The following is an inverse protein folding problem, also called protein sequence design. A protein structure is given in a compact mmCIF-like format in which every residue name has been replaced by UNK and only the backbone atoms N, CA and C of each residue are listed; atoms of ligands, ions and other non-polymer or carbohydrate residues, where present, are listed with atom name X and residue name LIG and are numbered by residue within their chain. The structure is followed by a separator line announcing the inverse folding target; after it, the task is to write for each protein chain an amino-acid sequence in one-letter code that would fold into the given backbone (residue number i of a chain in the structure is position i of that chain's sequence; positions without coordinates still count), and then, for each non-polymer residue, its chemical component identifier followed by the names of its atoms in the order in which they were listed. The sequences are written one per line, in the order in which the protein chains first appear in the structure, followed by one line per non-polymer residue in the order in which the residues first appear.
data_IF_886830280082
#
_entry.id   IF_886830280082
#
_cell.length_a   1.000
_cell.length_b   1.000
_cell.length_c   1.000
_cell.angle_alpha   90.00
_cell.angle_beta   90.00
_cell.angle_gamma   90.00
#
_symmetry.space_group_name_H-M   'P 1'
#
loop_
_entity.id
_entity.type
_entity.pdbx_description
1 polymer ?
#
# COMPACT_ATOMS: atom_id res chain seq x y z
N UNK A 1 16.80 -2.07 -9.64
CA UNK A 1 15.29 -2.76 -9.53
C UNK A 1 14.25 -1.52 -9.32
N UNK A 2 13.38 -0.96 -9.83
CA UNK A 2 12.54 -0.09 -9.94
C UNK A 2 11.32 -0.27 -8.32
N UNK A 3 11.17 0.07 -7.86
CA UNK A 3 10.35 0.00 -6.13
C UNK A 3 9.51 1.33 -6.39
N UNK A 4 8.30 1.14 -5.94
CA UNK A 4 7.18 2.37 -5.97
C UNK A 4 6.40 1.41 -4.24
N UNK A 5 6.52 2.81 -3.82
CA UNK A 5 5.72 2.78 -2.24
C UNK A 5 4.77 3.34 -2.36
N UNK A 6 3.48 2.24 -1.91
CA UNK A 6 1.94 3.15 -2.28
C UNK A 6 1.82 3.33 -0.72
N UNK A 7 1.70 4.86 -0.55
CA UNK A 7 1.19 5.17 0.64
C UNK A 7 0.45 6.61 0.44
N UNK A 8 -0.31 6.89 1.70
CA UNK A 8 -0.56 8.30 1.86
C UNK A 8 -0.03 9.60 1.91
N UNK A 9 -0.39 10.72 1.23
CA UNK A 9 0.64 11.70 1.46
C UNK A 9 0.56 12.39 2.57
N UNK A 10 1.85 12.43 2.98
CA UNK A 10 2.63 12.46 3.92
C UNK A 10 3.27 13.68 4.41
N UNK A 11 3.28 14.60 5.56
CA UNK A 11 4.66 14.91 5.85
C UNK A 11 5.48 13.99 5.85
N UNK A 12 6.76 13.66 5.05
CA UNK A 12 7.64 12.67 5.62
C UNK A 12 8.62 13.30 6.47
N UNK A 13 8.61 12.68 7.33
CA UNK A 13 9.28 13.22 8.68
C UNK A 13 10.72 12.06 8.58
N UNK A 14 11.88 13.20 8.71
CA UNK A 14 13.27 11.83 7.95
C UNK A 14 13.05 11.47 8.78
N UNK A 15 13.09 10.80 9.91
CA UNK A 15 13.21 9.74 11.34
C UNK A 15 11.54 8.42 10.74
N UNK A 16 10.78 9.02 9.92
CA UNK A 16 9.31 7.97 9.84
C UNK A 16 9.45 6.75 9.19
N UNK A 17 8.96 5.86 9.31
CA UNK A 17 9.12 4.68 8.26
C UNK A 17 9.08 4.48 6.92
N UNK A 18 8.64 5.29 6.18
CA UNK A 18 8.77 5.51 4.92
C UNK A 18 10.14 6.28 4.50
N UNK A 19 10.27 7.25 5.31
CA UNK A 19 12.20 7.51 4.78
C UNK A 19 12.93 6.81 4.67
N UNK A 20 13.27 6.01 6.18
CA UNK A 20 13.88 5.03 6.54
C UNK A 20 13.99 3.83 5.43
N UNK A 21 12.67 3.02 4.87
CA UNK A 21 12.39 1.92 3.98
C UNK A 21 13.39 2.72 2.78
N UNK A 22 12.84 3.96 2.20
CA UNK A 22 13.43 4.76 1.01
C UNK A 22 14.98 4.94 1.27
N UNK A 23 15.55 4.86 2.56
CA UNK A 23 17.27 5.12 2.70
C UNK A 23 17.74 3.99 2.04
N UNK A 24 17.00 2.59 3.04
CA UNK A 24 17.62 1.63 2.98
C UNK A 24 17.62 1.25 1.55
N UNK A 25 16.30 1.08 0.41
CA UNK A 25 16.23 0.52 -0.87
C UNK A 25 17.06 1.18 -1.78
N UNK A 26 17.33 2.74 -1.34
CA UNK A 26 18.29 3.34 -2.29
C UNK A 26 19.79 2.75 -2.10
N UNK A 27 20.08 2.81 -0.82
CA UNK A 27 21.39 2.37 -0.66
C UNK A 27 21.64 0.60 -1.04
N UNK A 28 20.75 -0.06 -1.05
CA UNK A 28 20.43 -1.35 -1.74
C UNK A 28 20.69 -1.10 -3.17
N UNK A 29 20.64 -0.06 -4.21
CA UNK A 29 20.64 0.30 -5.50
C UNK A 29 19.58 0.04 -6.44
N UNK A 30 17.79 0.69 -5.46
CA UNK A 30 17.05 0.51 -6.03
C UNK A 30 16.78 1.85 -6.79
N UNK A 31 15.76 1.83 -7.62
CA UNK A 31 15.83 3.42 -7.54
C UNK A 31 13.80 3.47 -7.36
N UNK A 32 13.55 4.64 -6.56
CA UNK A 32 12.52 4.61 -5.68
C UNK A 32 11.52 5.48 -6.06
N UNK A 33 10.11 5.19 -6.07
CA UNK A 33 9.88 6.10 -6.27
C UNK A 33 8.22 6.30 -5.05
N UNK A 34 7.85 7.09 -5.10
CA UNK A 34 6.51 6.86 -3.70
C UNK A 34 5.19 7.53 -4.84
N UNK A 35 3.89 7.08 -4.15
CA UNK A 35 3.22 7.10 -5.14
C UNK A 35 1.49 7.19 -3.97
N UNK A 36 0.51 7.99 -4.59
CA UNK A 36 -0.75 8.37 -3.40
C UNK A 36 -1.47 7.20 -3.49
N UNK A 37 -1.71 6.00 -2.53
CA UNK A 37 -2.59 5.08 -2.73
C UNK A 37 -4.20 5.27 -2.88
N UNK A 38 -4.30 6.88 -2.90
CA UNK A 38 -5.72 7.31 -2.73
C UNK A 38 -6.25 8.04 -4.27
N UNK A 39 -5.14 7.90 -4.98
CA UNK A 39 -5.02 8.09 -6.35
C UNK A 39 -4.63 6.97 -7.16
N UNK A 40 -5.49 5.86 -7.37
CA UNK A 40 -5.16 5.03 -7.62
C UNK A 40 -6.05 5.05 -8.99
N UNK A 41 -5.92 5.03 -10.11
CA UNK A 41 -6.93 5.44 -11.21
C UNK A 41 -6.72 3.86 -12.25
N UNK A 42 -7.76 3.47 -12.84
CA UNK A 42 -7.78 2.04 -14.20
C UNK A 42 -7.68 3.74 -15.37
N UNK A 43 -6.88 3.64 -16.10
CA UNK A 43 -6.62 4.50 -17.35
C UNK A 43 -6.27 3.36 -18.93
N UNK A 44 -7.18 2.77 -19.71
CA UNK A 44 -6.81 2.12 -20.68
C UNK A 44 -6.19 0.96 -20.23
N UNK A 45 -6.76 0.54 -18.78
CA UNK A 45 -6.08 -0.76 -18.92
C UNK A 45 -4.96 -1.23 -18.00
N UNK A 46 -4.73 0.37 -17.80
CA UNK A 46 -3.27 0.58 -17.11
C UNK A 46 -3.48 0.89 -15.89
N UNK A 47 -2.78 0.94 -14.56
CA UNK A 47 -3.00 1.05 -13.16
C UNK A 47 -2.52 2.08 -12.70
N UNK A 48 -3.02 3.18 -12.77
CA UNK A 48 -1.84 4.43 -12.63
C UNK A 48 -2.11 5.16 -11.11
N UNK A 49 -0.61 5.85 -10.71
CA UNK A 49 -0.77 6.92 -9.22
C UNK A 49 -0.38 7.96 -9.46
N UNK A 50 -0.85 8.76 -8.83
CA UNK A 50 -0.14 10.40 -9.01
C UNK A 50 1.39 10.35 -7.61
N UNK A 51 2.30 10.82 -7.86
CA UNK A 51 3.70 10.49 -7.12
C UNK A 51 4.82 11.04 -7.54
N UNK A 52 5.74 10.54 -7.25
CA UNK A 52 7.51 11.56 -7.49
C UNK A 52 8.63 10.30 -7.28
N UNK A 53 9.18 10.09 -8.57
CA UNK A 53 10.65 9.66 -8.55
C UNK A 53 11.35 10.38 -7.61
N UNK A 54 11.95 9.40 -6.64
CA UNK A 54 13.14 9.88 -6.09
C UNK A 54 14.50 9.74 -6.42
N UNK A 55 15.15 10.78 -5.88
CA UNK A 55 17.07 11.07 -6.97
C UNK A 55 17.90 10.58 -5.58
N UNK A 56 18.90 9.87 -5.45
CA UNK A 56 19.75 10.26 -4.30
C UNK A 56 19.74 11.53 -3.44
N UNK A 57 20.00 12.33 -4.16
CA UNK A 57 20.16 13.90 -3.76
C UNK A 57 19.26 14.66 -3.47
N UNK A 58 17.52 14.40 -3.43
CA UNK A 58 16.08 15.03 -3.15
C UNK A 58 16.34 14.68 -0.98
N UNK A 59 16.19 15.76 -0.85
CA UNK A 59 15.91 15.80 0.18
C UNK A 59 14.33 14.89 0.52
N UNK A 60 13.99 14.12 1.66
CA UNK A 60 12.52 13.33 1.73
C UNK A 60 11.85 14.15 1.91
N UNK A 61 11.90 15.35 1.48
CA UNK A 61 10.19 16.29 1.40
C UNK A 61 9.66 15.86 -0.14
N UNK A 62 8.39 15.55 0.17
CA UNK A 62 7.41 15.21 -0.81
C UNK A 62 7.36 16.80 -1.26
N UNK A 63 7.84 17.08 -2.31
CA UNK A 63 7.71 18.25 -2.95
C UNK A 63 6.66 18.33 -3.99
N UNK A 64 5.21 19.26 -3.76
CA UNK A 64 3.51 18.92 -5.02
C UNK A 64 4.01 19.31 -5.97
N UNK A 65 5.11 20.11 -6.25
CA UNK A 65 5.31 20.37 -7.77
C UNK A 65 6.27 19.35 -8.89
N UNK A 66 6.49 18.34 -7.82
CA UNK A 66 7.09 17.11 -8.98
C UNK A 66 6.16 15.77 -8.67
N UNK A 67 4.96 15.96 -8.53
CA UNK A 67 3.72 15.13 -8.38
C UNK A 67 3.53 15.02 -9.98
N UNK A 68 3.98 13.44 -10.38
CA UNK A 68 3.85 12.50 -11.86
C UNK A 68 2.11 12.30 -11.98
N UNK A 69 2.17 11.73 -13.24
CA UNK A 69 1.26 10.40 -13.26
C UNK A 69 2.34 8.77 -13.21
N UNK A 70 2.76 7.96 -12.23
CA UNK A 70 3.33 6.85 -12.52
C UNK A 70 2.43 5.41 -12.99
N UNK A 71 3.19 4.86 -14.02
CA UNK A 71 2.39 3.75 -14.58
C UNK A 71 2.80 2.64 -13.54
N UNK A 72 1.80 2.28 -12.77
CA UNK A 72 2.48 1.24 -11.16
C UNK A 72 2.94 0.09 -11.96
N UNK A 73 2.98 -0.61 -13.00
CA UNK A 73 3.35 -1.55 -13.34
C UNK A 73 4.75 -1.69 -14.60
N UNK A 74 5.05 -0.23 -14.26
CA UNK A 74 6.81 0.14 -14.83
C UNK A 74 7.56 -0.64 -14.08
N UNK A 75 7.05 -0.67 -12.36
CA UNK A 75 7.90 -1.04 -11.44
C UNK A 75 8.02 -2.58 -11.15
N UNK A 76 9.15 -3.09 -11.18
CA UNK A 76 9.39 -4.50 -10.30
C UNK A 76 8.82 -5.09 -9.07
N UNK A 77 8.63 -4.35 -8.08
CA UNK A 77 7.75 -4.19 -7.20
C UNK A 77 6.77 -2.69 -6.86
N UNK A 78 5.79 -3.09 -6.45
CA UNK A 78 5.05 -2.16 -5.51
C UNK A 78 4.68 -2.59 -4.27
N UNK A 79 4.97 -1.41 -3.19
CA UNK A 79 4.86 -2.08 -1.94
C UNK A 79 3.98 -0.95 -0.92
N UNK A 80 3.06 -1.63 -0.87
CA UNK A 80 1.80 -0.80 0.10
C UNK A 80 2.12 -0.64 1.49
N UNK A 81 2.81 0.72 2.24
CA UNK A 81 2.71 0.82 3.20
C UNK A 81 1.55 1.73 3.94
N UNK A 82 0.71 1.87 2.99
CA UNK A 82 -0.53 2.48 3.57
C UNK A 82 -1.91 1.78 2.55
N UNK A 83 -3.52 1.58 3.20
CA UNK A 83 -4.25 1.46 2.93
C UNK A 83 -5.41 2.26 2.67
N UNK A 84 -4.55 3.71 2.90
CA UNK A 84 -5.64 4.74 2.32
C UNK A 84 -6.92 5.19 2.96
N UNK A 85 -8.23 5.83 2.40
CA UNK A 85 -8.88 6.14 3.19
C UNK A 85 -10.19 4.95 2.92
N UNK A 86 -11.03 4.64 4.17
CA UNK A 86 -11.57 3.52 4.04
C UNK A 86 -12.99 3.69 3.42
N UNK A 87 -13.18 4.80 3.10
CA UNK A 87 -14.65 4.76 1.81
C UNK A 87 -14.07 4.35 0.25
N UNK A 88 -12.60 4.07 -0.16
CA UNK A 88 -12.46 3.57 -1.61
C UNK A 88 -11.58 2.47 -1.17
N UNK A 89 -11.83 1.11 0.02
CA UNK A 89 -10.91 0.19 -0.16
C UNK A 89 -11.21 -0.80 -1.12
N UNK A 90 -12.50 -1.34 -0.84
CA UNK A 90 -12.79 -1.90 -2.30
C UNK A 90 -12.21 -1.72 -3.49
N UNK A 91 -12.42 -0.53 -3.59
CA UNK A 91 -12.29 0.24 -5.32
C UNK A 91 -10.42 -0.23 -5.38
N UNK A 92 -9.95 0.39 -4.27
CA UNK A 92 -8.00 0.07 -4.72
C UNK A 92 -8.08 -1.24 -4.23
N UNK A 93 -8.81 -2.30 -3.90
CA UNK A 93 -8.24 -3.84 -3.66
C UNK A 93 -8.43 -4.08 -4.99
N UNK A 94 -9.74 -3.64 -6.12
CA UNK A 94 -9.89 -4.17 -7.53
C UNK A 94 -8.50 -3.84 -8.34
N UNK A 95 -8.34 -2.42 -7.86
CA UNK A 95 -7.36 -1.71 -8.64
C UNK A 95 -5.81 -2.16 -8.68
N UNK A 96 -5.55 -3.11 -7.66
CA UNK A 96 -3.90 -3.78 -6.45
C UNK A 96 -4.63 -4.96 -7.78
N UNK A 97 -5.56 -6.00 -7.60
CA UNK A 97 -5.98 -6.78 -8.13
C UNK A 97 -5.27 -7.39 -9.45
N UNK A 98 -5.75 -6.30 -10.39
CA UNK A 98 -5.63 -5.95 -11.67
C UNK A 98 -3.72 -5.64 -11.79
N UNK A 99 -3.43 -4.96 -11.29
CA UNK A 99 -1.98 -4.89 -10.70
C UNK A 99 -1.08 -5.74 -10.45
N UNK A 100 -1.68 -6.73 -9.42
CA UNK A 100 -1.07 -8.37 -9.25
C UNK A 100 -0.89 -9.19 -10.65
N UNK A 101 -1.62 -8.89 -11.60
CA UNK A 101 -1.33 -9.68 -12.34
C UNK A 101 -0.45 -8.98 -13.53
N UNK A 102 0.56 -8.18 -13.46
CA UNK A 102 1.34 -7.44 -14.47
C UNK A 102 2.28 -6.66 -13.78
N UNK A 103 2.39 -6.94 -12.05
CA UNK A 103 4.27 -6.38 -11.51
C UNK A 103 3.80 -7.15 -10.22
N UNK A 104 4.93 -7.40 -9.11
CA UNK A 104 4.72 -7.84 -8.17
C UNK A 104 4.47 -7.10 -7.02
N UNK A 105 3.51 -7.18 -6.27
CA UNK A 105 2.03 -6.41 -5.04
C UNK A 105 3.14 -7.08 -4.10
N UNK A 106 3.72 -6.20 -2.51
CA UNK A 106 3.59 -6.57 -1.18
C UNK A 106 2.63 -5.23 -0.71
N UNK A 107 1.86 -5.24 -0.25
CA UNK A 107 1.15 -7.04 0.44
C UNK A 107 -0.09 -7.53 -0.61
N UNK A 108 -0.29 -8.89 -0.35
CA UNK A 108 -0.90 -9.26 -1.69
C UNK A 108 -2.35 -8.52 -1.41
N UNK A 109 -3.07 -8.21 -2.16
CA UNK A 109 -4.80 -7.83 -1.99
C UNK A 109 -5.58 -9.00 -1.30
N UNK A 110 -5.29 -10.67 -1.51
CA UNK A 110 -5.84 -12.12 -0.72
C UNK A 110 -5.34 -11.44 0.68
N UNK A 111 -4.59 -11.45 1.02
CA UNK A 111 -3.91 -11.15 2.75
C UNK A 111 -4.75 -10.00 3.23
N UNK A 112 -4.76 -8.36 2.07
CA UNK A 112 -5.09 -7.71 2.66
C UNK A 112 -6.70 -7.68 3.05
N UNK A 113 -7.47 -8.57 2.15
CA UNK A 113 -8.93 -8.68 2.49
C UNK A 113 -9.32 -9.78 3.73
N UNK A 114 -8.43 -10.85 3.77
CA UNK A 114 -8.31 -11.35 4.98
C UNK A 114 -8.03 -11.10 6.28
N UNK A 115 -6.83 -10.20 6.18
CA UNK A 115 -6.44 -9.83 7.69
C UNK A 115 -6.59 -8.70 8.08
N UNK A 116 -7.63 -7.69 7.07
CA UNK A 116 -7.66 -6.37 7.81
C UNK A 116 -8.93 -6.83 8.44
N UNK A 117 -10.29 -7.49 8.23
CA UNK A 117 -10.65 -7.63 9.40
C UNK A 117 -10.29 -8.70 10.22
N UNK A 118 -10.21 -8.75 11.45
CA UNK A 118 -9.58 -10.04 12.75
C UNK A 118 -10.58 -10.63 12.92
N UNK A 119 -11.51 -11.26 11.99
CA UNK A 119 -11.72 -12.26 12.07
C UNK A 119 -11.64 -13.10 11.20
N UNK A 120 -10.39 -13.30 10.16
CA UNK A 120 -9.62 -13.93 9.80
C UNK A 120 -9.05 -14.80 11.00
N UNK A 121 -7.91 -14.37 11.87
CA UNK A 121 -7.35 -14.13 13.20
C UNK A 121 -8.28 -15.56 13.90
N UNK A 122 -9.59 -15.39 13.96
CA UNK A 122 -9.93 -16.21 14.92
C UNK A 122 -10.34 -17.90 14.12
N UNK A 123 -9.58 -17.67 13.16
CA UNK A 123 -10.04 -19.15 12.61
C UNK A 123 -8.01 -20.06 12.34
N UNK A 124 -7.47 -19.30 13.12
CA UNK A 124 -6.39 -19.57 13.45
C UNK A 124 -5.58 -20.62 14.52
N UNK A 125 -6.89 -20.90 15.35
CA UNK A 125 -6.91 -21.16 16.79
C UNK A 125 -5.91 -22.32 16.95
N UNK A 126 -5.44 -23.17 15.70
CA UNK A 126 -4.37 -24.17 15.32
C UNK A 126 -2.90 -23.56 16.00
N UNK A 127 -2.28 -22.13 15.70
CA UNK A 127 -0.97 -21.76 15.68
C UNK A 127 -1.34 -20.92 16.78
N UNK A 128 -2.16 -20.35 17.59
CA UNK A 128 -2.32 -19.58 18.46
C UNK A 128 -3.29 -19.68 19.30
N UNK A 129 -3.31 -19.69 20.82
CA UNK A 129 -4.83 -19.23 21.75
C UNK A 129 -5.02 -17.98 21.62
N UNK A 130 -6.26 -17.26 21.32
CA UNK A 130 -7.18 -16.26 21.36
C UNK A 130 -8.04 -15.94 22.43
N UNK A 131 -8.17 -14.81 22.62
CA UNK A 131 -9.91 -14.53 23.54
C UNK A 131 -11.20 -15.18 22.64
N UNK A 132 -12.14 -15.19 23.05
CA UNK A 132 -13.16 -15.49 22.50
C UNK A 132 -13.59 -14.59 21.84
N UNK A 133 -13.53 -14.30 20.35
CA UNK A 133 -14.18 -13.71 20.00
C UNK A 133 -15.79 -13.14 19.07
N UNK A 134 -16.86 -12.42 19.32
CA UNK A 134 -17.93 -12.27 18.52
C UNK A 134 -17.66 -10.98 18.02
N UNK A 135 -18.18 -11.70 16.52
CA UNK A 135 -18.46 -10.47 15.38
C UNK A 135 -19.88 -10.41 15.00
N UNK A 136 -20.80 -9.34 14.54
CA UNK A 136 -22.17 -9.24 14.31
C UNK A 136 -22.20 -8.06 13.85
N UNK A 137 -23.10 -7.60 12.64
CA UNK A 137 -23.54 -6.70 12.06
C UNK A 137 -24.49 -6.20 13.22
N UNK A 138 -24.84 -7.15 13.56
CA UNK A 138 -26.50 -6.86 14.93
C UNK A 138 -25.83 -6.68 15.97
N UNK A 139 -26.18 -5.47 17.11
CA UNK A 139 -25.85 -5.00 18.43
C UNK A 139 -26.59 -6.21 18.90
N UNK A 140 -27.95 -6.70 18.80
CA UNK A 140 -28.85 -7.51 19.41
C UNK A 140 -27.93 -8.83 19.99
N UNK A 141 -27.14 -9.28 18.68
CA UNK A 141 -26.35 -10.70 19.22
C UNK A 141 -25.61 -10.64 20.46
N UNK A 142 -25.63 -9.46 20.77
CA UNK A 142 -24.40 -9.12 22.11
C UNK A 142 -24.73 -9.32 23.45
N UNK A 143 -26.75 -9.03 23.36
CA UNK A 143 -27.28 -9.14 24.71
C UNK A 143 -27.82 -10.62 25.08
#
# INVERSE_FOLDING_TARGET
MRLLFLTQPLDVKEDGNLALLTIAAIAAGAHVAWGHIDQLSLVAGEVLTRGQRLTPQQSFQSDPNADEALACADFDLVWLLSLGKRNSFLDKIQLLKILEAQTRVINSTEALLYLRSKYGLTQLNDLFQHPKTFASNQAETFI
#
